data_IF_007426276982
#
_entry.id   IF_007426276982
#
_cell.length_a   1.000
_cell.length_b   1.000
_cell.length_c   1.000
_cell.angle_alpha   90.00
_cell.angle_beta   90.00
_cell.angle_gamma   90.00
#
_symmetry.space_group_name_H-M   'P 1'
#
loop_
_entity.id
_entity.type
_entity.pdbx_description
1 polymer ?
#
# COMPACT_ATOMS: atom_id res chain seq x y z
N UNK A 1 -65.67 31.89 50.44
CA UNK A 1 -65.70 32.25 51.33
C UNK A 1 -64.41 32.71 52.19
N UNK A 2 -64.77 34.13 52.03
CA UNK A 2 -63.41 35.13 52.50
C UNK A 2 -62.19 35.01 52.01
N UNK A 3 -61.30 35.93 51.40
CA UNK A 3 -61.31 37.16 51.98
C UNK A 3 -59.46 37.16 52.45
N UNK A 4 -58.22 37.84 52.29
CA UNK A 4 -58.09 38.97 51.36
C UNK A 4 -57.16 40.04 52.70
N UNK A 5 -56.24 40.25 52.17
CA UNK A 5 -55.14 41.02 52.90
C UNK A 5 -54.39 41.49 54.34
N UNK A 6 -53.46 41.80 54.97
CA UNK A 6 -52.75 42.63 55.22
C UNK A 6 -51.28 42.74 55.23
N UNK A 7 -50.67 44.10 55.06
CA UNK A 7 -49.35 44.43 54.97
C UNK A 7 -49.19 45.13 56.48
N UNK A 8 -48.22 44.83 56.71
CA UNK A 8 -47.14 46.18 57.20
C UNK A 8 -45.84 46.03 58.02
N UNK A 9 -44.51 45.90 57.64
CA UNK A 9 -43.22 46.41 58.45
C UNK A 9 -42.86 46.33 59.68
N UNK A 10 -41.63 46.42 59.72
CA UNK A 10 -40.02 47.01 60.32
C UNK A 10 -39.53 45.53 61.27
N UNK A 11 -38.12 45.27 61.23
CA UNK A 11 -37.30 46.89 61.39
C UNK A 11 -35.43 45.62 60.97
N UNK A 12 -34.99 47.36 60.52
CA UNK A 12 -33.90 46.92 60.52
C UNK A 12 -32.89 46.66 61.27
N UNK A 13 -31.96 45.22 61.04
CA UNK A 13 -30.36 45.76 61.26
C UNK A 13 -29.33 45.04 60.38
N UNK A 14 -28.39 45.86 60.21
CA UNK A 14 -27.33 46.19 59.24
C UNK A 14 -26.26 44.89 59.05
N UNK A 15 -25.59 45.17 58.40
CA UNK A 15 -24.06 44.56 57.76
C UNK A 15 -23.70 43.29 57.28
N UNK A 16 -23.52 43.08 56.05
CA UNK A 16 -22.74 42.28 55.90
C UNK A 16 -22.56 41.52 54.01
N UNK A 17 -21.23 42.49 53.58
CA UNK A 17 -20.71 42.12 51.87
C UNK A 17 -21.03 40.63 51.66
N UNK A 18 -21.49 39.94 50.69
CA UNK A 18 -20.99 39.14 50.16
C UNK A 18 -21.22 39.11 48.82
N UNK A 19 -20.79 39.16 47.81
CA UNK A 19 -20.61 40.01 46.52
C UNK A 19 -21.21 38.94 45.91
N UNK A 20 -21.70 39.20 44.34
CA UNK A 20 -21.90 38.65 43.53
C UNK A 20 -20.73 37.63 42.80
N UNK A 21 -20.79 36.40 42.59
CA UNK A 21 -19.28 35.28 42.13
C UNK A 21 -20.52 35.16 40.69
N UNK A 22 -20.04 35.88 40.20
CA UNK A 22 -20.91 35.04 38.80
C UNK A 22 -19.28 34.20 38.42
N UNK A 23 -19.85 33.05 38.13
CA UNK A 23 -18.90 31.94 37.50
C UNK A 23 -19.09 31.96 35.94
N UNK A 24 -18.62 32.86 35.80
CA UNK A 24 -17.85 32.82 34.31
C UNK A 24 -17.00 31.49 34.24
N UNK A 25 -17.74 30.38 33.99
CA UNK A 25 -16.74 29.02 33.65
C UNK A 25 -16.01 29.39 32.57
N UNK A 26 -14.39 29.61 32.81
CA UNK A 26 -13.47 29.65 32.33
C UNK A 26 -13.51 28.33 31.55
N UNK A 27 -13.89 28.24 30.28
CA UNK A 27 -13.58 27.18 28.98
C UNK A 27 -12.30 27.17 29.09
N UNK A 28 -11.33 26.02 29.60
CA UNK A 28 -10.22 25.82 29.60
C UNK A 28 -9.62 25.63 27.85
N UNK A 29 -9.88 26.45 27.29
CA UNK A 29 -9.21 26.16 25.85
C UNK A 29 -8.48 24.68 26.09
N UNK A 30 -8.14 23.69 25.67
CA UNK A 30 -6.97 22.62 25.79
C UNK A 30 -6.75 22.95 23.81
N UNK A 31 -5.95 24.18 24.43
CA UNK A 31 -4.62 24.54 23.42
C UNK A 31 -3.44 24.05 23.63
N UNK A 32 -3.80 22.37 23.15
CA UNK A 32 -2.52 21.75 23.13
C UNK A 32 -1.90 22.34 21.85
N UNK A 33 -0.34 22.86 22.99
CA UNK A 33 0.68 23.60 22.57
C UNK A 33 1.25 22.53 21.09
N UNK A 34 0.76 22.76 20.37
CA UNK A 34 0.85 22.04 18.99
C UNK A 34 1.79 22.87 17.99
N UNK A 35 3.08 21.71 17.78
CA UNK A 35 3.65 22.18 16.25
C UNK A 35 3.14 23.22 15.12
N UNK A 36 3.59 24.07 14.86
CA UNK A 36 2.77 24.37 13.41
C UNK A 36 3.39 23.58 12.55
N UNK A 37 2.55 23.05 11.51
CA UNK A 37 2.56 22.66 10.72
C UNK A 37 4.04 22.92 9.72
N UNK A 38 3.83 24.44 9.79
CA UNK A 38 5.33 25.06 8.68
C UNK A 38 6.90 25.25 9.68
N UNK A 39 6.44 24.75 11.21
CA UNK A 39 7.82 24.68 11.97
C UNK A 39 9.51 24.33 11.42
N UNK A 40 10.61 24.77 11.33
CA UNK A 40 11.40 24.21 10.74
C UNK A 40 11.43 23.22 11.57
N UNK A 41 12.46 22.01 10.59
CA UNK A 41 12.80 20.52 11.17
C UNK A 41 13.72 20.65 12.40
N UNK A 42 13.79 20.24 13.54
CA UNK A 42 14.80 20.60 14.72
C UNK A 42 16.17 19.67 14.35
N UNK A 43 16.14 17.97 13.67
CA UNK A 43 17.35 17.35 13.55
C UNK A 43 17.30 17.11 12.03
N UNK A 44 18.38 16.32 11.86
CA UNK A 44 18.80 15.92 10.55
C UNK A 44 17.38 14.93 9.39
N UNK A 45 17.88 14.77 8.42
CA UNK A 45 16.46 13.86 7.99
C UNK A 45 16.66 12.50 8.06
N UNK A 46 16.08 11.55 8.01
CA UNK A 46 16.37 10.14 7.98
C UNK A 46 17.09 9.56 6.15
N UNK A 47 17.39 8.92 5.71
CA UNK A 47 17.74 8.11 4.81
C UNK A 47 16.65 7.14 4.58
N UNK A 48 15.12 7.34 4.05
CA UNK A 48 14.14 6.52 3.59
C UNK A 48 13.45 7.07 2.14
N UNK A 49 12.87 6.49 1.43
CA UNK A 49 11.88 6.48 0.43
C UNK A 49 10.95 6.04 0.93
N UNK A 50 10.51 5.35 2.18
CA UNK A 50 9.37 5.17 2.59
C UNK A 50 8.84 6.73 3.09
N UNK A 51 8.05 7.07 3.21
CA UNK A 51 6.88 8.51 3.68
C UNK A 51 6.56 7.98 5.31
N UNK A 52 6.21 6.97 5.66
CA UNK A 52 5.73 6.16 6.99
C UNK A 52 7.27 6.11 8.02
N UNK A 53 8.17 5.92 7.42
CA UNK A 53 9.47 6.04 8.22
C UNK A 53 9.78 7.45 8.27
N UNK A 54 9.23 8.14 7.68
CA UNK A 54 9.73 9.67 7.59
C UNK A 54 8.72 10.43 8.56
N UNK A 55 9.31 11.55 9.24
CA UNK A 55 8.37 12.63 9.97
C UNK A 55 7.46 13.12 9.14
N UNK A 56 6.55 13.86 9.39
CA UNK A 56 5.97 14.80 8.46
C UNK A 56 6.34 16.24 8.36
N UNK A 57 7.11 16.86 8.89
CA UNK A 57 8.30 17.47 8.44
C UNK A 57 9.66 17.09 7.17
N UNK A 58 10.35 16.01 7.52
CA UNK A 58 10.97 15.28 6.29
C UNK A 58 10.18 15.19 5.45
N UNK A 59 8.87 15.12 5.42
CA UNK A 59 8.14 14.52 4.00
C UNK A 59 7.65 15.88 3.46
N UNK A 60 7.08 17.05 4.25
CA UNK A 60 6.94 18.22 3.74
C UNK A 60 7.99 18.94 3.22
N UNK A 61 9.49 18.67 3.85
CA UNK A 61 10.45 19.27 3.21
C UNK A 61 11.24 18.40 1.94
N UNK A 62 10.80 17.57 1.81
CA UNK A 62 11.32 16.93 0.43
C UNK A 62 10.28 16.89 -0.51
N UNK A 63 8.64 17.60 -0.31
CA UNK A 63 8.48 18.14 -1.26
C UNK A 63 8.47 19.37 -1.75
N UNK A 64 8.96 19.91 -0.88
CA UNK A 64 9.61 21.46 -0.98
C UNK A 64 10.49 21.34 -1.86
N UNK A 65 11.48 20.26 -1.41
CA UNK A 65 12.64 19.98 -2.41
C UNK A 65 12.53 19.93 -3.97
N UNK A 66 11.17 19.34 -3.78
CA UNK A 66 10.92 19.00 -5.36
C UNK A 66 10.53 17.24 -5.91
N UNK A 67 10.59 16.93 -4.40
CA UNK A 67 9.80 15.77 -4.62
C UNK A 67 8.13 15.61 -5.00
N UNK A 68 7.70 15.25 -6.37
CA UNK A 68 6.32 15.57 -7.06
C UNK A 68 5.62 14.48 -6.40
N UNK A 69 6.26 13.21 -6.62
CA UNK A 69 5.47 11.81 -6.87
C UNK A 69 5.49 10.79 -5.51
N UNK A 70 4.75 10.44 -4.96
CA UNK A 70 4.44 9.15 -4.15
C UNK A 70 3.61 8.06 -5.00
N UNK A 71 4.44 6.83 -4.47
CA UNK A 71 4.06 5.35 -4.83
C UNK A 71 3.59 4.47 -4.31
N UNK A 72 1.68 4.57 -4.38
CA UNK A 72 1.02 3.67 -3.73
C UNK A 72 1.49 2.03 -4.41
N UNK A 73 1.99 1.05 -3.62
CA UNK A 73 1.49 0.14 -3.69
C UNK A 73 0.81 -0.97 -3.54
N UNK A 74 0.08 -1.70 -3.86
CA UNK A 74 -1.34 -2.52 -3.96
C UNK A 74 -0.73 -4.13 -3.78
N UNK A 75 -1.07 -4.84 -2.48
CA UNK A 75 -0.32 -5.95 -2.45
C UNK A 75 -1.38 -7.15 -2.05
N UNK A 76 -1.87 -7.79 -1.33
CA UNK A 76 -3.01 -8.90 -0.30
C UNK A 76 -2.46 -9.10 0.34
N UNK A 77 -3.29 -10.25 0.64
CA UNK A 77 -2.92 -11.39 2.14
C UNK A 77 -4.10 -12.68 1.38
N UNK A 78 -3.56 -13.72 0.66
CA UNK A 78 -4.08 -14.72 0.03
C UNK A 78 -3.12 -15.94 0.04
N UNK A 79 -3.76 -17.18 -0.67
CA UNK A 79 -3.07 -18.31 -0.95
C UNK A 79 -2.63 -18.20 -1.58
N UNK A 80 -1.13 -18.68 -1.22
CA UNK A 80 -0.23 -19.11 -2.39
C UNK A 80 1.00 -19.99 -2.40
N UNK A 81 0.08 -21.16 -2.24
CA UNK A 81 0.48 -22.73 -1.95
C UNK A 81 0.80 -22.52 -0.70
N UNK A 82 2.12 -23.71 -0.42
CA UNK A 82 2.52 -24.63 0.96
C UNK A 82 3.70 -24.00 1.55
N UNK A 83 4.83 -23.08 0.61
CA UNK A 83 5.57 -23.02 1.22
C UNK A 83 6.28 -21.09 0.81
N UNK A 84 5.51 -20.17 1.10
CA UNK A 84 5.78 -18.94 0.70
C UNK A 84 4.54 -18.48 2.14
N UNK A 85 4.99 -17.33 2.73
CA UNK A 85 4.31 -16.41 3.57
C UNK A 85 2.72 -15.68 2.43
N UNK A 86 1.43 -15.92 3.36
CA UNK A 86 0.32 -15.86 3.09
C UNK A 86 0.49 -13.92 2.60
N UNK A 87 0.87 -13.20 2.72
CA UNK A 87 1.30 -11.85 2.15
C UNK A 87 2.42 -11.90 1.15
N UNK A 88 2.59 -12.43 0.76
CA UNK A 88 3.76 -12.66 -1.02
C UNK A 88 3.85 -11.53 -1.29
N UNK A 89 2.77 -11.00 -1.91
CA UNK A 89 2.25 -9.69 -2.72
C UNK A 89 3.55 -8.02 -2.19
N UNK A 90 3.04 -8.09 -0.22
CA UNK A 90 3.48 -7.03 0.24
C UNK A 90 5.01 -6.90 0.44
N UNK A 91 5.22 -8.44 0.12
CA UNK A 91 6.75 -8.94 0.56
C UNK A 91 7.70 -8.60 -0.91
N UNK A 92 7.20 -8.61 -2.07
CA UNK A 92 7.80 -8.71 -3.43
C UNK A 92 7.82 -7.38 -3.71
N UNK A 93 5.99 -6.09 -3.14
CA UNK A 93 6.17 -4.50 -3.14
C UNK A 93 7.12 -4.14 -2.31
N UNK A 94 7.93 -4.84 -1.04
CA UNK A 94 8.71 -4.31 -0.08
C UNK A 94 10.01 -4.25 -0.82
N UNK A 95 10.69 -4.79 -1.96
CA UNK A 95 11.74 -5.52 -2.36
C UNK A 95 11.40 -4.63 -3.82
N UNK A 96 10.31 -4.43 -4.24
CA UNK A 96 10.63 -4.09 -5.76
C UNK A 96 10.54 -2.29 -5.85
N UNK A 97 9.78 -1.64 -4.43
CA UNK A 97 9.07 -0.36 -4.95
C UNK A 97 10.73 0.79 -4.69
N UNK A 98 11.27 0.31 -3.49
CA UNK A 98 12.32 1.14 -3.80
C UNK A 98 13.10 1.57 -4.70
N UNK A 99 13.44 0.04 -6.31
CA UNK A 99 13.84 0.31 -7.06
C UNK A 99 12.84 1.05 -8.33
N UNK A 100 11.91 0.92 -8.49
CA UNK A 100 10.60 1.89 -8.97
C UNK A 100 10.74 3.09 -8.23
N UNK A 101 10.99 3.39 -6.97
CA UNK A 101 11.30 5.02 -6.50
C UNK A 101 12.39 5.51 -7.07
N UNK A 102 13.64 4.57 -7.44
CA UNK A 102 14.91 5.29 -7.61
C UNK A 102 14.84 5.54 -9.31
N UNK A 103 14.21 4.73 -9.96
CA UNK A 103 14.27 4.54 -11.42
C UNK A 103 13.16 5.57 -11.83
N UNK A 104 12.43 6.35 -11.26
CA UNK A 104 11.71 7.43 -11.29
C UNK A 104 12.39 8.57 -11.40
N UNK A 105 12.74 8.57 -10.01
CA UNK A 105 13.04 9.42 -8.91
C UNK A 105 12.35 10.58 -9.06
N UNK A 106 12.67 11.77 -7.93
CA UNK A 106 11.49 12.45 -7.22
C UNK A 106 10.23 12.17 -6.26
N UNK A 107 11.06 10.94 -5.92
CA UNK A 107 9.62 10.05 -5.20
C UNK A 107 9.45 9.51 -3.85
N UNK A 108 8.15 9.70 -3.32
CA UNK A 108 8.41 8.53 -2.33
C UNK A 108 7.77 7.95 -2.48
N UNK A 109 7.41 6.94 -1.20
CA UNK A 109 7.25 5.28 -1.27
C UNK A 109 6.11 5.30 -0.02
N UNK A 110 4.49 5.28 -0.56
CA UNK A 110 3.56 5.42 0.47
C UNK A 110 3.19 3.92 1.27
N UNK A 111 2.77 3.49 2.76
CA UNK A 111 2.14 2.38 3.23
C UNK A 111 1.68 1.29 2.26
N UNK A 112 2.43 0.32 2.22
CA UNK A 112 1.88 -0.84 1.45
C UNK A 112 -0.02 -1.00 1.72
N UNK A 113 -0.70 -0.92 0.66
CA UNK A 113 -2.01 -1.48 1.45
C UNK A 113 -2.49 -2.84 0.64
N UNK A 114 -2.66 -3.55 1.79
CA UNK A 114 -2.16 -5.49 2.30
C UNK A 114 -3.86 -5.66 1.92
N UNK A 115 -5.06 -4.99 2.15
CA UNK A 115 -6.37 -5.39 2.11
C UNK A 115 -7.20 -4.95 0.44
N UNK A 116 -6.85 -5.73 -0.04
CA UNK A 116 -7.54 -6.15 -1.56
C UNK A 116 -8.65 -6.77 -1.60
N UNK A 117 -9.31 -6.48 -3.01
CA UNK A 117 -10.36 -8.27 -3.19
C UNK A 117 -9.52 -9.18 -3.92
N UNK A 118 -10.58 -10.21 -2.76
CA UNK A 118 -9.34 -11.54 -2.68
C UNK A 118 -10.34 -12.39 -3.25
N UNK A 119 -12.09 -12.25 -3.20
CA UNK A 119 -13.32 -13.18 -3.64
C UNK A 119 -14.12 -12.40 -3.00
N UNK A 120 -15.43 -12.92 -2.70
CA UNK A 120 -16.60 -12.85 -2.24
C UNK A 120 -16.43 -13.30 -0.67
N UNK A 121 -16.80 -12.65 0.05
CA UNK A 121 -16.67 -12.98 1.61
C UNK A 121 -17.57 -14.01 1.96
N UNK A 122 -19.35 -13.12 1.88
CA UNK A 122 -20.37 -14.04 2.00
C UNK A 122 -21.28 -13.76 0.63
N UNK A 123 -22.51 -14.78 0.01
CA UNK A 123 -22.83 -15.78 1.79
C UNK A 123 -22.10 -17.12 0.97
N UNK A 124 -21.15 -17.47 0.28
CA UNK A 124 -20.15 -18.28 -0.19
C UNK A 124 -18.54 -17.66 -0.26
N UNK A 125 -17.64 -18.24 -0.08
CA UNK A 125 -16.58 -17.36 -0.37
C UNK A 125 -16.21 -17.85 -1.71
N UNK A 126 -15.51 -17.09 -2.54
CA UNK A 126 -14.99 -17.46 -3.94
C UNK A 126 -13.48 -16.74 -3.69
N UNK A 127 -12.92 -17.39 -5.15
CA UNK A 127 -11.49 -16.82 -5.41
C UNK A 127 -10.42 -17.47 -4.17
N UNK A 128 -9.56 -16.93 -3.99
CA UNK A 128 -8.64 -16.98 -2.78
C UNK A 128 -9.21 -17.19 -1.05
N UNK A 129 -10.94 -16.57 -0.97
CA UNK A 129 -11.40 -16.81 0.28
C UNK A 129 -11.83 -17.99 0.62
N UNK A 130 -11.71 -18.99 -0.71
CA UNK A 130 -11.95 -20.08 0.10
C UNK A 130 -10.47 -21.24 1.24
N UNK A 131 -9.75 -20.56 1.26
CA UNK A 131 -8.32 -20.77 1.61
C UNK A 131 -8.30 -19.92 3.02
N UNK A 132 -7.61 -20.52 4.14
CA UNK A 132 -7.91 -19.72 5.54
C UNK A 132 -6.78 -18.99 5.54
N UNK A 133 -6.83 -17.81 6.14
CA UNK A 133 -5.71 -16.79 6.31
C UNK A 133 -5.89 -15.52 4.86
N UNK A 134 -6.55 -15.71 4.16
CA UNK A 134 -7.08 -14.63 3.38
C UNK A 134 -7.54 -13.52 3.94
N UNK A 135 -7.26 -12.68 3.50
CA UNK A 135 -8.51 -11.36 3.73
C UNK A 135 -8.97 -10.80 2.67
N UNK A 136 -10.22 -10.28 2.36
CA UNK A 136 -10.95 -9.47 0.87
C UNK A 136 -11.42 -8.60 1.66
N UNK A 137 -11.33 -7.37 0.62
CA UNK A 137 -12.25 -6.33 0.84
C UNK A 137 -13.35 -6.52 -0.54
N UNK A 138 -14.53 -5.83 -0.16
CA UNK A 138 -15.50 -5.57 -1.38
C UNK A 138 -14.78 -4.88 -2.03
N UNK A 139 -15.87 -4.50 -3.45
CA UNK A 139 -14.72 -3.62 -4.14
C UNK A 139 -14.55 -2.05 -4.03
N UNK A 140 -16.21 -1.91 -3.48
CA UNK A 140 -16.31 -0.77 -3.40
C UNK A 140 -15.47 0.53 -1.79
N UNK A 141 -15.57 -1.08 -0.91
CA UNK A 141 -14.55 -0.45 0.51
C UNK A 141 -13.16 -0.17 -0.13
N UNK A 142 -12.43 -1.20 -1.39
CA UNK A 142 -10.92 -1.01 -1.50
C UNK A 142 -10.97 0.01 -2.78
N UNK A 143 -11.73 0.71 -3.44
CA UNK A 143 -12.21 1.80 -4.21
C UNK A 143 -12.15 3.19 -3.59
N UNK A 144 -12.88 3.11 -1.93
CA UNK A 144 -13.02 4.04 -1.39
C UNK A 144 -11.73 4.26 -0.71
N UNK A 145 -11.31 3.21 0.40
CA UNK A 145 -9.67 3.25 0.42
C UNK A 145 -8.78 4.51 0.18
N UNK A 146 -8.56 3.55 -1.92
CA UNK A 146 -7.72 4.07 -2.25
C UNK A 146 -7.68 5.14 -2.40
N UNK A 147 -9.44 6.03 -3.23
CA UNK A 147 -9.86 6.73 -2.98
C UNK A 147 -8.99 8.08 -1.96
N UNK A 148 -9.27 8.10 -0.80
CA UNK A 148 -8.85 8.73 0.49
C UNK A 148 -7.44 8.39 0.57
N UNK A 149 -6.25 7.65 0.41
CA UNK A 149 -5.32 7.62 0.35
C UNK A 149 -4.91 8.71 -1.19
N UNK A 150 -5.31 8.37 -2.08
CA UNK A 150 -4.62 9.39 -3.24
C UNK A 150 -5.10 11.00 -2.85
N UNK A 151 -6.49 11.03 -2.33
CA UNK A 151 -6.88 12.64 -1.67
C UNK A 151 -5.97 13.21 -0.82
N UNK A 152 -5.39 12.06 0.22
CA UNK A 152 -4.82 12.61 1.42
C UNK A 152 -3.21 12.90 0.97
N UNK A 153 -2.67 12.32 0.02
CA UNK A 153 -1.13 12.99 -0.47
C UNK A 153 -1.27 14.01 -1.72
N UNK A 154 -2.44 13.98 -2.54
CA UNK A 154 -2.79 15.07 -3.15
C UNK A 154 -2.88 16.58 -2.30
N UNK A 155 -3.46 16.56 -1.10
CA UNK A 155 -3.41 17.85 -0.06
C UNK A 155 -2.10 18.06 0.50
N UNK A 156 -1.16 16.99 0.62
CA UNK A 156 0.42 17.18 1.23
C UNK A 156 0.64 18.41 -0.16
N UNK A 157 0.35 17.87 -1.85
CA UNK A 157 1.07 18.71 -2.42
C UNK A 157 2.26 17.95 -3.90
N UNK A 158 1.86 16.71 -3.43
CA UNK A 158 2.33 15.55 -4.48
C UNK A 158 0.99 15.95 -5.67
N UNK A 159 2.37 16.30 -6.77
CA UNK A 159 1.22 16.17 -8.32
C UNK A 159 1.36 14.89 -8.71
N UNK A 160 1.83 14.07 -8.89
CA UNK A 160 2.24 12.82 -9.37
C UNK A 160 2.02 11.91 -8.42
N UNK A 161 0.61 10.57 -8.42
CA UNK A 161 0.29 9.45 -7.86
C UNK A 161 0.11 8.50 -8.27
N UNK A 162 1.15 7.57 -8.25
CA UNK A 162 1.42 6.26 -9.00
C UNK A 162 0.45 5.12 -8.12
N UNK A 163 -0.07 4.20 -8.80
CA UNK A 163 -0.75 3.46 -8.30
C UNK A 163 -0.44 2.03 -9.04
N UNK A 164 0.43 0.98 -8.56
CA UNK A 164 0.72 -0.24 -9.31
C UNK A 164 0.57 -1.74 -8.35
N UNK A 165 0.24 -2.30 -8.54
CA UNK A 165 -0.78 -3.45 -8.05
C UNK A 165 0.05 -5.01 -8.41
N UNK A 166 0.25 -6.08 -7.69
CA UNK A 166 0.77 -7.58 -7.50
C UNK A 166 0.37 -8.29 -8.09
N UNK A 167 -1.33 -8.13 -7.41
CA UNK A 167 -2.38 -9.17 -7.50
C UNK A 167 -3.28 -8.81 -8.49
N UNK A 168 -3.69 -9.37 -9.09
CA UNK A 168 -4.92 -9.68 -10.14
C UNK A 168 -6.13 -8.76 -9.15
N UNK A 169 -6.35 -8.94 -8.36
CA UNK A 169 -7.67 -7.73 -7.80
C UNK A 169 -7.15 -6.84 -7.43
N UNK A 170 -6.21 -6.26 -7.59
CA UNK A 170 -5.73 -5.11 -7.32
C UNK A 170 -6.19 -4.12 -8.55
N UNK A 171 -6.48 -4.71 -9.67
CA UNK A 171 -6.25 -3.71 -11.10
C UNK A 171 -7.34 -3.22 -11.38
N UNK A 172 -8.56 -3.80 -11.28
CA UNK A 172 -9.56 -3.27 -11.82
C UNK A 172 -10.48 -1.95 -10.70
N UNK A 173 -9.67 -2.33 -9.49
CA UNK A 173 -10.04 -1.02 -8.36
C UNK A 173 -9.51 -0.12 -8.41
N UNK A 174 -8.30 -0.03 -9.21
CA UNK A 174 -7.15 1.14 -9.36
C UNK A 174 -7.14 1.82 -10.54
N UNK A 175 -7.56 1.45 -11.37
CA UNK A 175 -8.13 2.03 -13.16
C UNK A 175 -9.23 2.45 -12.68
N UNK A 176 -10.29 2.49 -11.63
CA UNK A 176 -11.41 3.18 -11.39
C UNK A 176 -11.33 4.07 -11.09
N UNK A 177 -10.72 4.19 -10.00
CA UNK A 177 -9.83 5.28 -9.07
C UNK A 177 -9.32 6.18 -9.83
N UNK A 178 -8.15 5.82 -10.72
CA UNK A 178 -7.54 6.86 -11.03
C UNK A 178 -8.34 7.46 -12.22
N UNK A 179 -9.42 6.92 -12.72
CA UNK A 179 -10.22 7.13 -13.59
C UNK A 179 -11.53 8.65 -13.35
N UNK A 180 -11.73 8.03 -11.71
CA UNK A 180 -12.55 9.22 -10.87
C UNK A 180 -12.01 10.22 -10.75
N UNK A 181 -10.92 9.93 -10.17
CA UNK A 181 -9.90 11.54 -9.61
C UNK A 181 -9.44 12.11 -10.54
N UNK A 182 -9.02 11.44 -11.95
CA UNK A 182 -8.29 12.34 -12.90
C UNK A 182 -9.64 12.85 -14.01
N UNK A 183 -10.51 12.57 -13.98
CA UNK A 183 -11.69 13.47 -14.28
C UNK A 183 -12.20 14.49 -12.98
N UNK A 184 -12.24 14.13 -11.97
CA UNK A 184 -12.50 14.98 -10.68
C UNK A 184 -11.04 16.27 -10.62
N UNK A 185 -9.93 15.67 -10.93
CA UNK A 185 -8.91 17.18 -11.13
C UNK A 185 -8.69 17.75 -12.67
N UNK A 186 -9.65 17.45 -12.94
CA UNK A 186 -8.89 17.50 -14.52
C UNK A 186 -8.49 19.34 -14.49
N UNK A 187 -8.86 20.06 -13.97
CA UNK A 187 -8.41 21.62 -14.03
C UNK A 187 -7.55 21.61 -13.27
N UNK A 188 -7.40 20.60 -12.48
CA UNK A 188 -6.10 20.89 -11.01
C UNK A 188 -4.44 20.56 -11.86
N UNK A 189 -3.61 20.40 -11.05
CA UNK A 189 -2.16 19.67 -11.84
C UNK A 189 -1.36 18.19 -11.27
N UNK A 190 -2.30 17.57 -10.29
CA UNK A 190 -2.21 16.69 -9.55
C UNK A 190 -3.32 15.79 -10.56
N UNK A 191 -2.27 14.21 -10.41
CA UNK A 191 -2.72 13.21 -11.63
C UNK A 191 -2.35 11.64 -11.12
N UNK A 192 -3.36 11.18 -10.79
CA UNK A 192 -3.30 9.60 -10.52
C UNK A 192 -2.91 8.66 -11.97
N UNK A 193 -1.94 8.23 -11.70
CA UNK A 193 -1.06 7.74 -12.61
C UNK A 193 -1.16 5.74 -12.37
N UNK A 194 -2.52 5.37 -12.74
CA UNK A 194 -2.95 3.75 -12.91
C UNK A 194 -1.75 3.17 -13.77
N UNK A 195 -0.73 1.97 -13.36
CA UNK A 195 0.28 1.61 -14.35
C UNK A 195 -0.07 0.46 -14.12
N UNK A 196 -0.76 -0.42 -15.29
CA UNK A 196 -1.06 -1.75 -15.06
C UNK A 196 -0.02 -2.48 -15.91
N UNK A 197 1.14 -1.90 -16.79
CA UNK A 197 2.22 -2.77 -17.26
C UNK A 197 3.42 -3.09 -16.30
N UNK A 198 3.50 -2.41 -14.61
CA UNK A 198 3.62 -3.48 -13.84
C UNK A 198 2.77 -4.01 -13.03
N UNK A 199 2.73 -5.50 -13.30
CA UNK A 199 1.72 -6.51 -13.82
C UNK A 199 1.46 -7.36 -14.89
N UNK A 200 1.20 -6.31 -16.05
CA UNK A 200 1.03 -6.98 -17.33
C UNK A 200 1.79 -7.06 -18.51
N UNK A 201 3.08 -6.12 -18.18
CA UNK A 201 4.17 -6.63 -19.07
C UNK A 201 5.00 -7.45 -18.31
N UNK A 202 5.42 -8.23 -19.37
CA UNK A 202 6.26 -9.70 -19.05
C UNK A 202 5.16 -10.06 -17.36
N UNK A 203 4.41 -10.57 -17.61
CA UNK A 203 3.37 -11.31 -16.48
C UNK A 203 4.14 -12.77 -15.88
N UNK A 204 4.86 -12.36 -14.37
CA UNK A 204 5.61 -13.30 -13.54
C UNK A 204 6.96 -13.37 -14.37
N UNK A 205 7.23 -12.23 -14.97
CA UNK A 205 8.59 -12.09 -15.68
C UNK A 205 9.13 -13.47 -16.37
N UNK A 206 7.78 -14.26 -16.87
CA UNK A 206 8.34 -15.48 -17.64
C UNK A 206 8.91 -15.31 -18.48
N UNK A 207 9.44 -14.35 -19.48
CA UNK A 207 10.65 -14.00 -20.68
C UNK A 207 11.51 -13.53 -19.86
N UNK A 208 11.50 -13.07 -19.10
CA UNK A 208 13.26 -12.41 -18.54
C UNK A 208 13.74 -13.29 -17.74
N UNK A 209 12.55 -14.08 -16.87
CA UNK A 209 13.53 -15.26 -16.25
C UNK A 209 13.99 -16.45 -17.04
N UNK A 210 13.61 -16.64 -18.25
CA UNK A 210 14.79 -17.30 -19.57
C UNK A 210 15.21 -17.05 -19.85
N UNK A 211 16.16 -15.51 -20.34
CA UNK A 211 17.30 -14.72 -19.65
C UNK A 211 18.17 -14.82 -18.95
N UNK A 212 17.45 -15.42 -17.71
CA UNK A 212 18.62 -16.07 -16.83
C UNK A 212 18.60 -17.60 -16.60
N UNK A 213 18.02 -18.15 -17.79
CA UNK A 213 17.87 -19.50 -17.78
C UNK A 213 17.47 -20.38 -16.90
N UNK A 214 16.13 -19.49 -16.60
CA UNK A 214 15.21 -20.60 -15.27
C UNK A 214 13.89 -20.42 -16.47
N UNK A 215 13.79 -21.89 -16.27
CA UNK A 215 12.29 -22.98 -16.74
C UNK A 215 11.39 -23.26 -15.94
N UNK A 216 10.29 -22.80 -15.33
CA UNK A 216 9.71 -23.58 -14.43
C UNK A 216 8.57 -24.66 -15.28
N UNK A 217 8.34 -25.23 -14.76
CA UNK A 217 7.47 -26.49 -15.67
C UNK A 217 6.41 -27.04 -14.84
N UNK A 218 5.43 -26.35 -15.51
CA UNK A 218 4.02 -27.60 -14.95
C UNK A 218 3.84 -28.77 -15.40
N UNK A 219 3.70 -29.99 -14.38
CA UNK A 219 3.30 -31.02 -14.88
C UNK A 219 2.54 -31.41 -14.99
N UNK A 220 1.22 -30.39 -14.66
CA UNK A 220 -0.45 -30.97 -15.12
C UNK A 220 -0.49 -29.90 -15.21
N UNK A 221 -0.45 -29.16 -16.99
CA UNK A 221 -0.93 -28.07 -17.41
C UNK A 221 -2.27 -28.63 -17.87
N UNK A 222 -3.01 -27.16 -17.99
CA UNK A 222 -4.80 -27.61 -18.72
C UNK A 222 -4.55 -28.22 -20.00
N UNK A 223 -5.45 -28.67 -20.41
CA UNK A 223 -5.65 -29.73 -21.26
C UNK A 223 -5.32 -29.21 -22.63
N UNK A 224 -4.22 -29.42 -23.29
CA UNK A 224 -3.74 -28.98 -24.66
C UNK A 224 -2.87 -27.97 -24.57
N UNK A 225 -2.37 -26.83 -23.30
CA UNK A 225 -1.70 -26.24 -22.75
C UNK A 225 -0.36 -26.86 -23.18
N UNK A 226 0.97 -26.07 -22.91
CA UNK A 226 2.44 -26.76 -23.08
C UNK A 226 2.75 -26.66 -21.59
N UNK A 227 3.47 -27.39 -20.92
CA UNK A 227 4.19 -27.38 -19.51
C UNK A 227 5.00 -26.06 -19.57
N UNK A 228 5.07 -25.48 -20.20
CA UNK A 228 6.52 -24.08 -20.19
C UNK A 228 5.97 -23.27 -20.59
N UNK A 229 4.87 -22.33 -19.64
CA UNK A 229 3.62 -21.39 -20.19
C UNK A 229 3.68 -20.64 -19.13
N UNK A 230 3.19 -18.91 -19.51
CA UNK A 230 3.14 -18.04 -18.77
C UNK A 230 2.05 -18.34 -18.00
N UNK A 231 1.49 -18.65 -16.66
CA UNK A 231 0.45 -19.00 -15.70
C UNK A 231 0.95 -18.21 -14.38
N UNK A 232 -0.23 -18.45 -13.56
CA UNK A 232 -0.64 -18.00 -12.11
C UNK A 232 -0.29 -19.40 -11.72
N UNK A 233 -0.15 -20.66 -11.99
CA UNK A 233 -0.67 -21.52 -11.46
C UNK A 233 0.38 -22.73 -12.04
N UNK A 234 0.88 -23.39 -11.43
CA UNK A 234 1.97 -24.31 -12.09
C UNK A 234 1.87 -25.71 -10.85
N UNK A 235 1.63 -26.86 -11.00
CA UNK A 235 1.85 -28.16 -10.31
C UNK A 235 0.86 -27.79 -9.33
N UNK A 236 -0.09 -27.11 -9.77
CA UNK A 236 -1.20 -26.93 -8.32
C UNK A 236 -1.19 -26.06 -7.24
N UNK A 237 -0.22 -24.77 -7.14
CA UNK A 237 0.26 -24.04 -6.87
C UNK A 237 0.56 -22.80 -7.29
N UNK A 238 -0.09 -22.02 -6.52
CA UNK A 238 -0.06 -20.27 -7.00
C UNK A 238 1.19 -20.00 -6.39
N UNK A 239 2.23 -19.79 -6.97
CA UNK A 239 3.52 -19.73 -6.80
C UNK A 239 4.76 -19.92 -7.79
N UNK A 240 5.39 -18.73 -7.90
CA UNK A 240 6.45 -18.78 -8.67
C UNK A 240 7.82 -17.94 -8.55
N UNK A 241 8.92 -18.62 -8.91
CA UNK A 241 10.42 -18.08 -9.23
C UNK A 241 10.15 -16.64 -8.82
N UNK A 242 9.65 -15.86 -10.08
CA UNK A 242 9.37 -14.44 -9.54
C UNK A 242 9.29 -14.25 -8.36
N UNK A 243 8.07 -14.65 -7.42
CA UNK A 243 8.00 -14.33 -5.84
C UNK A 243 9.11 -14.54 -5.27
N UNK A 244 9.20 -15.99 -5.03
CA UNK A 244 10.08 -16.24 -4.16
C UNK A 244 11.23 -15.74 -3.80
N UNK A 245 11.82 -14.99 -5.02
CA UNK A 245 13.37 -14.98 -5.54
C UNK A 245 13.44 -13.44 -4.74
N UNK A 246 12.40 -12.79 -5.17
CA UNK A 246 11.78 -10.76 -4.70
C UNK A 246 11.82 -11.28 -3.17
N UNK A 247 10.93 -12.06 -2.33
CA UNK A 247 11.04 -12.71 -1.16
C UNK A 247 11.86 -12.61 0.05
N UNK A 248 12.85 -13.16 -1.17
CA UNK A 248 14.78 -13.92 -0.45
C UNK A 248 15.02 -12.55 -0.30
N UNK A 249 14.93 -11.61 -1.07
CA UNK A 249 15.97 -10.41 -0.57
C UNK A 249 15.04 -9.48 0.63
N UNK A 250 14.22 -9.95 0.93
CA UNK A 250 14.38 -9.39 2.20
C UNK A 250 13.84 -10.36 3.40
N UNK A 251 13.66 -11.32 3.65
CA UNK A 251 14.12 -12.78 4.28
C UNK A 251 13.76 -13.99 3.58
N UNK A 252 14.42 -14.87 4.16
CA UNK A 252 14.64 -16.34 3.10
C UNK A 252 13.51 -16.72 3.65
N UNK A 253 13.27 -16.78 5.37
CA UNK A 253 12.66 -17.05 5.90
C UNK A 253 11.40 -17.27 5.84
N UNK A 254 10.78 -16.55 5.11
CA UNK A 254 9.24 -16.06 4.33
C UNK A 254 8.95 -17.15 3.36
N UNK A 255 9.67 -17.61 2.51
CA UNK A 255 9.78 -18.83 1.64
C UNK A 255 10.26 -19.93 2.52
N UNK A 256 10.19 -20.14 3.21
CA UNK A 256 10.36 -21.36 4.36
C UNK A 256 11.46 -22.45 4.36
N UNK A 257 13.06 -21.52 3.59
CA UNK A 257 14.11 -21.78 2.97
C UNK A 257 14.63 -23.29 3.98
N UNK A 258 14.79 -22.65 5.21
CA UNK A 258 15.57 -23.73 6.15
C UNK A 258 14.50 -25.35 6.44
N UNK A 259 13.26 -25.24 6.42
CA UNK A 259 12.01 -26.12 6.60
C UNK A 259 12.41 -27.03 5.68
N UNK A 260 12.16 -26.33 4.52
CA UNK A 260 12.13 -26.94 3.04
C UNK A 260 13.48 -27.79 2.64
N UNK A 261 14.69 -27.07 2.84
CA UNK A 261 16.01 -27.87 3.01
C UNK A 261 16.04 -28.85 3.55
N UNK A 262 15.15 -28.93 5.35
CA UNK A 262 15.24 -29.77 6.17
C UNK A 262 14.42 -31.20 5.08
N UNK A 263 13.50 -30.99 4.60
CA UNK A 263 12.69 -31.98 3.85
C UNK A 263 13.41 -32.16 2.85
N UNK A 264 14.32 -31.63 1.83
CA UNK A 264 14.73 -31.98 0.73
C UNK A 264 13.64 -31.39 -0.42
N UNK A 265 12.56 -30.09 -0.32
CA UNK A 265 11.67 -29.29 -0.75
C UNK A 265 12.21 -28.19 -1.36
N UNK A 266 13.62 -27.43 -1.48
CA UNK A 266 13.73 -26.38 -1.43
C UNK A 266 14.13 -26.12 -3.16
N UNK A 267 13.24 -26.37 -3.54
CA UNK A 267 13.06 -26.32 -5.03
C UNK A 267 11.41 -25.86 -5.40
N UNK A 268 11.40 -25.42 -6.42
CA UNK A 268 9.92 -24.95 -6.70
C UNK A 268 9.98 -25.19 -8.30
N UNK A 269 8.55 -25.42 -8.83
CA UNK A 269 8.11 -25.85 -10.59
C UNK A 269 9.61 -26.42 -11.06
N UNK A 270 10.16 -27.28 -10.73
CA UNK A 270 11.58 -27.89 -11.54
C UNK A 270 12.93 -27.33 -10.82
N UNK A 271 13.02 -25.88 -10.53
CA UNK A 271 14.18 -24.87 -10.19
C UNK A 271 14.29 -25.19 -9.23
N UNK A 272 16.03 -25.18 -8.50
CA UNK A 272 16.55 -25.48 -7.22
C UNK A 272 16.85 -23.70 -7.10
N UNK A 273 16.21 -24.02 -5.54
CA UNK A 273 16.26 -22.57 -5.03
C UNK A 273 17.88 -22.77 -4.37
N UNK A 274 18.40 -23.41 -3.94
CA UNK A 274 19.45 -22.97 -3.56
C UNK A 274 20.83 -22.96 -4.77
N UNK A 275 22.02 -22.08 -3.90
CA UNK A 275 22.23 -21.58 -2.98
C UNK A 275 21.08 -20.17 -2.72
N UNK A 276 21.03 -20.25 -1.30
CA UNK A 276 20.07 -18.95 -1.66
C UNK A 276 20.75 -17.81 -1.74
N UNK A 277 21.46 -17.65 -2.00
CA UNK A 277 22.35 -16.39 -2.61
C UNK A 277 22.11 -16.08 -4.15
N UNK A 278 21.88 -17.02 -5.06
CA UNK A 278 21.70 -16.98 -5.80
C UNK A 278 20.50 -16.68 -6.21
N UNK A 279 19.08 -17.12 -5.26
CA UNK A 279 17.84 -16.86 -5.54
C UNK A 279 17.65 -15.28 -4.75
N UNK A 280 18.30 -14.88 -4.07
CA UNK A 280 18.54 -13.80 -3.70
C UNK A 280 19.13 -12.72 -4.77
N UNK A 281 20.02 -12.88 -5.49
CA UNK A 281 20.44 -12.17 -6.83
C UNK A 281 19.44 -12.36 -7.86
N UNK A 282 18.80 -13.50 -8.27
CA UNK A 282 17.60 -13.16 -9.01
C UNK A 282 16.73 -12.16 -9.04
N UNK A 283 15.76 -12.33 -7.48
CA UNK A 283 15.37 -11.32 -6.87
C UNK A 283 15.82 -9.78 -7.02
N UNK A 284 16.98 -9.34 -7.00
CA UNK A 284 17.75 -7.97 -7.22
C UNK A 284 17.56 -7.96 -8.70
N UNK A 285 17.43 -8.84 -9.64
CA UNK A 285 17.78 -8.34 -11.45
C UNK A 285 16.45 -8.31 -11.34
N UNK A 286 15.48 -9.27 -10.96
CA UNK A 286 14.29 -9.26 -11.36
C UNK A 286 13.34 -7.86 -10.67
N UNK A 287 13.95 -7.55 -9.79
CA UNK A 287 13.16 -5.29 -8.68
C UNK A 287 14.05 -4.57 -10.00
N UNK A 288 14.78 -4.72 -10.61
CA UNK A 288 15.62 -4.15 -11.20
C UNK A 288 14.51 -3.69 -12.32
N UNK A 289 14.48 -4.79 -12.97
CA UNK A 289 13.30 -5.34 -14.64
C UNK A 289 11.95 -4.64 -14.36
N UNK A 290 11.59 -5.40 -13.10
CA UNK A 290 10.00 -4.39 -12.99
C UNK A 290 9.94 -2.65 -12.70
N UNK A 291 11.38 -2.48 -12.21
CA UNK A 291 11.75 -0.81 -11.91
C UNK A 291 11.95 0.13 -13.45
N UNK A 292 12.68 -0.75 -14.55
CA UNK A 292 13.10 -0.65 -15.61
C UNK A 292 11.55 -0.51 -16.51
N UNK A 293 10.71 -1.35 -17.18
CA UNK A 293 9.03 -1.23 -17.00
C UNK A 293 8.27 -0.09 -16.40
N UNK A 294 7.95 -0.03 -15.06
CA UNK A 294 7.76 0.74 -14.23
C UNK A 294 8.32 2.11 -14.52
N UNK A 295 9.18 2.74 -14.77
CA UNK A 295 9.66 3.84 -15.33
C UNK A 295 9.27 4.21 -16.73
N UNK A 296 9.15 3.50 -17.50
CA UNK A 296 9.02 4.00 -19.29
C UNK A 296 7.31 3.75 -18.79
N UNK A 297 6.76 2.83 -18.29
CA UNK A 297 5.09 3.03 -18.12
C UNK A 297 4.58 4.55 -17.50
N UNK A 298 4.97 5.12 -16.48
CA UNK A 298 5.27 6.34 -15.83
C UNK A 298 5.53 7.43 -16.71
N UNK A 299 6.42 7.54 -17.26
CA UNK A 299 6.53 8.22 -18.51
C UNK A 299 5.71 8.26 -19.33
N UNK A 300 4.92 7.32 -20.14
CA UNK A 300 3.65 7.52 -20.96
C UNK A 300 2.86 8.18 -20.62
N UNK A 301 2.98 7.78 -19.15
CA UNK A 301 1.04 8.40 -18.33
C UNK A 301 1.13 9.59 -18.14
N UNK A 302 1.97 10.21 -17.97
CA UNK A 302 2.61 11.47 -17.64
C UNK A 302 2.42 12.30 -19.08
N UNK A 303 3.15 12.03 -20.60
CA UNK A 303 2.42 12.20 -21.45
C UNK A 303 1.26 12.04 -22.10
N UNK A 304 0.59 11.09 -21.25
CA UNK A 304 -0.91 10.96 -21.73
C UNK A 304 -2.31 12.22 -20.85
N UNK A 305 -1.41 12.57 -19.62
CA UNK A 305 -2.58 13.03 -18.73
C UNK A 305 -1.75 14.28 -18.56
N UNK A 306 -0.93 14.75 -18.60
CA UNK A 306 -0.98 16.60 -19.00
C UNK A 306 -0.70 17.16 -20.24
#
# INVERSE_FOLDING_TARGET
MCAWRCEMRALATAVGVLGLICAVGVARAFGQNQLSPDAPRPIDAAESLWAEELTSMEVRDAIRGGTTTIIIGTGGVEQNGPYVAGGKHNYVLQTVLPYIARAIGHALIAPIVKFVPEGNIEPKPSGHMQYAGTISLEPATYEALLSDICRSYKVHGFTDIVLIGDSGGNQTGMQRVADALNQKWSAERARVHYLPEYYTEDQWSYAFLKTLGITQIDKTPPDGEPQDQPTAWRNGIHDDVYYEAQIAVQDPRLIRMEQRTKAGLFTLHGVDLAPIEKTVEIGRKLAAYRAEITAKAFEASKRKLR
#
